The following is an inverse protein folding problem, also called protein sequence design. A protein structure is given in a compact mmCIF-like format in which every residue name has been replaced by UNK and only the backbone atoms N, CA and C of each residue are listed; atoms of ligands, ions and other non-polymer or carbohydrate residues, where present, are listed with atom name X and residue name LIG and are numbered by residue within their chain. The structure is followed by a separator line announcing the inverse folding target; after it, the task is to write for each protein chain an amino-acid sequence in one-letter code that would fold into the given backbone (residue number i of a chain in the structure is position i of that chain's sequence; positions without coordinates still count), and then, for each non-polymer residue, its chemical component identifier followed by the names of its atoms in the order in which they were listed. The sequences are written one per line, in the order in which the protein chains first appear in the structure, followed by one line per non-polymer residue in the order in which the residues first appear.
data_IF_157568470564
#
_entry.id   IF_157568470564
#
_cell.length_a   1.000
_cell.length_b   1.000
_cell.length_c   1.000
_cell.angle_alpha   90.00
_cell.angle_beta   90.00
_cell.angle_gamma   90.00
#
_symmetry.space_group_name_H-M   'P 1'
#
loop_
_entity.id
_entity.type
_entity.pdbx_description
1 polymer ?
#
# COMPACT_ATOMS: atom_id res chain seq x y z
N UNK A 1 -30.00 28.39 -31.44
CA UNK A 1 -30.28 26.54 -30.55
C UNK A 1 -29.42 25.69 -31.31
N UNK A 2 -29.61 25.86 -32.76
CA UNK A 2 -29.06 25.14 -33.84
C UNK A 2 -27.17 25.49 -33.35
N UNK A 3 -26.71 26.52 -33.32
CA UNK A 3 -25.98 26.98 -32.90
C UNK A 3 -25.19 26.60 -31.60
N UNK A 4 -26.23 26.79 -30.70
CA UNK A 4 -25.28 25.68 -29.67
C UNK A 4 -25.25 24.64 -29.33
N UNK A 5 -25.76 23.92 -30.28
CA UNK A 5 -25.72 22.43 -30.44
C UNK A 5 -24.84 22.04 -31.26
N UNK A 6 -24.45 22.94 -32.46
CA UNK A 6 -23.01 22.79 -33.83
C UNK A 6 -21.59 23.21 -32.56
N UNK A 7 -21.99 24.13 -31.72
CA UNK A 7 -20.69 24.87 -31.14
C UNK A 7 -19.92 23.35 -30.03
N UNK A 8 -21.18 23.23 -29.04
CA UNK A 8 -20.86 22.04 -28.02
C UNK A 8 -20.57 20.85 -28.67
N UNK A 9 -20.95 20.49 -30.22
CA UNK A 9 -20.55 19.14 -31.08
C UNK A 9 -18.84 19.44 -31.24
N UNK A 10 -18.53 20.52 -32.26
CA UNK A 10 -17.25 21.09 -32.33
C UNK A 10 -16.64 20.76 -30.85
N UNK A 11 -16.53 21.59 -30.38
CA UNK A 11 -15.68 21.54 -28.76
C UNK A 11 -15.54 20.39 -28.10
N UNK A 12 -16.98 19.44 -27.99
CA UNK A 12 -16.25 18.07 -27.36
C UNK A 12 -15.37 17.44 -28.34
N UNK A 13 -15.20 17.24 -29.80
CA UNK A 13 -14.72 16.81 -30.62
C UNK A 13 -13.39 17.53 -30.95
N UNK A 14 -12.83 18.85 -31.16
CA UNK A 14 -11.92 19.32 -31.38
C UNK A 14 -11.37 19.34 -29.72
N UNK A 15 -11.71 19.06 -28.73
CA UNK A 15 -11.05 19.08 -27.55
C UNK A 15 -10.48 17.78 -26.96
N UNK A 16 -11.61 16.74 -27.44
CA UNK A 16 -11.13 15.33 -26.85
C UNK A 16 -10.09 14.66 -28.66
N UNK A 17 -10.27 15.11 -29.84
CA UNK A 17 -9.19 14.53 -30.60
C UNK A 17 -7.88 14.55 -30.27
N UNK A 18 -7.18 15.62 -29.99
CA UNK A 18 -5.73 15.18 -29.02
C UNK A 18 -5.60 14.48 -28.50
N UNK A 19 -6.27 13.97 -27.43
CA UNK A 19 -6.16 12.99 -26.59
C UNK A 19 -6.19 11.45 -26.94
N UNK A 20 -6.99 11.34 -28.09
CA UNK A 20 -7.26 9.83 -29.12
C UNK A 20 -5.68 10.09 -30.18
N UNK A 21 -5.47 11.30 -30.44
CA UNK A 21 -3.88 11.43 -31.34
C UNK A 21 -2.77 11.14 -30.29
N UNK A 22 -2.83 11.39 -29.19
CA UNK A 22 -1.81 11.40 -28.40
C UNK A 22 -1.96 9.85 -27.87
N UNK A 23 -2.51 8.78 -28.63
CA UNK A 23 -2.88 7.38 -28.31
C UNK A 23 -2.95 7.05 -26.45
N UNK A 24 -3.39 8.08 -26.17
CA UNK A 24 -4.45 8.08 -25.21
C UNK A 24 -6.20 7.28 -25.06
N UNK A 25 -6.71 7.20 -24.49
CA UNK A 25 -7.80 6.66 -23.95
C UNK A 25 -8.38 7.77 -23.04
N UNK A 26 -9.58 8.17 -22.68
CA UNK A 26 -10.25 8.20 -21.47
C UNK A 26 -11.77 7.76 -20.92
N UNK A 27 -10.89 7.00 -19.61
CA UNK A 27 -11.65 6.26 -19.14
C UNK A 27 -12.43 6.73 -17.50
N UNK A 28 -13.64 6.45 -16.60
CA UNK A 28 -13.65 7.00 -15.33
C UNK A 28 -12.73 6.55 -14.47
N UNK A 29 -11.88 5.94 -14.70
CA UNK A 29 -10.82 5.68 -13.53
C UNK A 29 -9.38 6.52 -13.75
N UNK A 30 -8.62 6.14 -14.01
CA UNK A 30 -7.07 6.56 -13.79
C UNK A 30 -6.78 7.86 -14.72
N UNK A 31 -7.64 7.68 -16.22
CA UNK A 31 -7.68 8.38 -16.95
C UNK A 31 -8.52 9.84 -17.65
N UNK A 32 -9.19 9.64 -16.56
CA UNK A 32 -10.57 10.81 -16.62
C UNK A 32 -10.61 12.09 -16.52
N UNK A 33 -8.98 12.55 -16.11
CA UNK A 33 -8.55 13.84 -16.40
C UNK A 33 -8.24 15.14 -18.08
N UNK A 34 -8.37 13.25 -18.86
CA UNK A 34 -8.59 13.90 -20.44
C UNK A 34 -9.68 13.68 -20.95
N UNK A 35 -10.79 13.95 -20.15
CA UNK A 35 -12.12 14.44 -20.48
C UNK A 35 -12.87 15.91 -20.04
N UNK A 36 -11.86 16.20 -19.40
CA UNK A 36 -12.01 17.62 -18.87
C UNK A 36 -11.88 18.54 -19.54
N UNK A 37 -11.45 18.72 -20.62
CA UNK A 37 -11.64 19.97 -21.60
C UNK A 37 -12.52 19.46 -22.38
N UNK A 38 -12.78 18.55 -22.73
CA UNK A 38 -14.35 18.05 -23.62
C UNK A 38 -15.75 18.15 -22.95
N UNK A 39 -15.62 18.47 -21.58
CA UNK A 39 -16.60 18.45 -20.36
C UNK A 39 -17.61 19.75 -21.02
N UNK A 40 -16.86 21.15 -21.61
CA UNK A 40 -17.23 21.96 -21.48
C UNK A 40 -17.96 21.67 -22.86
N UNK A 41 -17.68 21.57 -23.63
CA UNK A 41 -18.73 21.12 -25.12
C UNK A 41 -20.08 20.39 -24.46
N UNK A 42 -19.74 19.16 -24.18
CA UNK A 42 -20.85 18.44 -23.40
C UNK A 42 -21.97 19.26 -22.50
N UNK A 43 -21.07 19.72 -21.52
CA UNK A 43 -22.19 20.57 -20.90
C UNK A 43 -22.91 21.74 -21.97
N UNK A 44 -22.86 22.48 -22.90
CA UNK A 44 -23.38 23.12 -23.96
C UNK A 44 -24.17 22.17 -24.76
N UNK A 45 -23.93 21.30 -25.08
CA UNK A 45 -24.47 20.06 -25.73
C UNK A 45 -25.82 19.71 -24.68
N UNK A 46 -25.67 19.71 -23.55
CA UNK A 46 -27.17 18.94 -22.33
C UNK A 46 -27.63 20.17 -22.60
N UNK A 47 -27.00 21.10 -22.37
CA UNK A 47 -28.34 22.66 -22.12
C UNK A 47 -28.53 23.10 -23.45
N UNK A 48 -28.26 23.02 -24.49
CA UNK A 48 -29.04 22.85 -25.89
C UNK A 48 -30.15 21.85 -25.90
N UNK A 49 -29.70 20.48 -25.25
CA UNK A 49 -30.55 19.73 -25.31
C UNK A 49 -32.12 19.96 -24.19
N UNK A 50 -31.91 20.38 -22.85
CA UNK A 50 -33.10 20.52 -22.66
C UNK A 50 -33.86 21.57 -22.59
N UNK A 51 -33.19 22.29 -22.79
CA UNK A 51 -33.88 23.69 -23.73
C UNK A 51 -34.86 23.06 -24.87
N UNK A 52 -34.40 22.27 -25.35
CA UNK A 52 -35.78 21.67 -26.32
C UNK A 52 -37.45 20.89 -26.19
N UNK A 53 -37.20 21.05 -24.85
CA UNK A 53 -38.12 20.66 -24.03
C UNK A 53 -39.43 21.73 -24.23
N UNK A 54 -40.47 21.23 -24.77
CA UNK A 54 -41.98 21.87 -24.83
C UNK A 54 -42.36 22.25 -23.34
N UNK A 55 -42.47 20.97 -22.61
CA UNK A 55 -43.14 21.16 -21.07
C UNK A 55 -41.89 21.59 -20.20
N UNK A 56 -42.26 22.72 -19.59
CA UNK A 56 -41.54 23.58 -18.80
C UNK A 56 -41.42 22.54 -17.50
N UNK A 57 -42.20 21.95 -16.96
CA UNK A 57 -41.83 20.59 -16.46
C UNK A 57 -40.85 20.07 -16.35
N UNK A 58 -40.90 19.17 -17.49
CA UNK A 58 -39.65 18.67 -18.11
C UNK A 58 -38.54 19.33 -17.91
N UNK A 59 -38.29 20.27 -18.47
CA UNK A 59 -37.15 21.06 -18.16
C UNK A 59 -36.47 21.36 -17.04
N UNK A 60 -37.84 21.96 -15.83
CA UNK A 60 -37.13 22.01 -14.17
C UNK A 60 -36.85 20.51 -13.95
N UNK A 61 -37.38 19.72 -14.35
CA UNK A 61 -37.40 18.49 -13.42
C UNK A 61 -35.74 17.74 -13.89
N UNK A 62 -35.60 18.10 -15.12
CA UNK A 62 -34.00 17.30 -16.02
C UNK A 62 -33.02 18.30 -15.92
N UNK A 63 -33.28 19.86 -14.92
CA UNK A 63 -32.14 20.69 -14.60
C UNK A 63 -31.91 19.84 -12.99
N UNK A 64 -32.76 20.16 -12.34
CA UNK A 64 -33.32 19.83 -10.80
C UNK A 64 -32.14 18.30 -10.53
N UNK A 65 -32.95 17.18 -12.01
CA UNK A 65 -32.00 16.05 -11.84
C UNK A 65 -30.26 16.40 -11.70
N UNK A 66 -29.84 17.05 -13.03
CA UNK A 66 -28.43 17.36 -13.26
C UNK A 66 -28.13 17.95 -11.82
N UNK A 67 -28.82 18.43 -11.24
CA UNK A 67 -27.74 19.77 -9.98
C UNK A 67 -27.68 18.71 -9.13
N UNK A 68 -29.27 17.82 -8.54
CA UNK A 68 -28.86 16.76 -7.58
C UNK A 68 -27.46 15.87 -7.80
N UNK A 69 -27.80 15.20 -8.65
CA UNK A 69 -26.56 14.28 -9.24
C UNK A 69 -25.07 14.96 -9.14
N UNK A 70 -24.71 16.56 -9.97
CA UNK A 70 -24.10 17.28 -9.55
C UNK A 70 -23.38 17.29 -8.25
N UNK A 71 -24.20 17.37 -7.25
CA UNK A 71 -24.02 18.07 -6.17
C UNK A 71 -23.74 16.65 -5.18
N UNK A 72 -24.34 15.13 -5.31
CA UNK A 72 -24.12 14.13 -5.01
C UNK A 72 -22.72 13.61 -5.87
N UNK A 73 -22.25 13.58 -6.62
CA UNK A 73 -21.25 13.05 -7.45
C UNK A 73 -19.96 14.17 -6.65
N UNK A 74 -19.87 15.04 -6.22
CA UNK A 74 -18.85 16.18 -6.04
C UNK A 74 -18.85 15.79 -4.14
N UNK A 75 -20.08 15.07 -3.79
CA UNK A 75 -20.19 14.84 -2.42
C UNK A 75 -18.90 13.78 -2.24
N UNK A 76 -19.82 12.21 -3.04
CA UNK A 76 -19.65 11.22 -2.95
C UNK A 76 -17.88 11.08 -3.07
N UNK A 77 -17.10 11.69 -3.96
CA UNK A 77 -16.14 11.80 -4.93
C UNK A 77 -15.08 12.45 -3.58
N UNK A 78 -15.56 13.78 -2.81
CA UNK A 78 -14.73 14.14 -1.46
C UNK A 78 -14.58 13.09 -0.54
N UNK A 79 -15.46 12.31 -0.35
CA UNK A 79 -15.85 11.43 0.68
C UNK A 79 -14.57 10.50 0.58
N UNK A 80 -14.57 9.68 -0.88
CA UNK A 80 -13.66 8.63 -1.86
C UNK A 80 -12.82 9.36 -1.59
N UNK A 81 -11.98 10.69 -1.73
CA UNK A 81 -10.51 10.95 -1.06
C UNK A 81 -10.14 11.27 -0.18
N UNK A 82 -11.12 11.87 1.06
CA UNK A 82 -11.26 11.85 2.30
C UNK A 82 -10.80 10.40 2.80
N UNK A 83 -11.32 9.45 2.31
CA UNK A 83 -11.26 8.19 2.97
C UNK A 83 -10.04 7.66 2.67
N UNK A 84 -9.38 7.47 1.28
CA UNK A 84 -8.38 7.14 0.64
C UNK A 84 -6.88 7.76 1.50
N UNK A 85 -7.24 9.40 1.41
CA UNK A 85 -5.99 9.96 2.49
C UNK A 85 -6.07 9.63 3.77
N UNK A 86 -6.91 9.33 4.49
CA UNK A 86 -6.93 8.62 5.91
C UNK A 86 -6.25 7.16 5.39
N UNK A 87 -6.73 6.57 4.90
CA UNK A 87 -5.86 5.11 4.62
C UNK A 87 -4.37 5.11 3.90
N UNK A 88 -3.96 5.96 3.17
CA UNK A 88 -2.55 6.56 3.04
C UNK A 88 -1.88 6.81 4.00
N UNK A 89 -2.41 7.59 5.12
CA UNK A 89 -1.95 8.37 5.90
C UNK A 89 -1.51 7.21 7.15
N UNK A 90 -2.87 6.52 7.41
CA UNK A 90 -2.35 5.12 8.28
C UNK A 90 -1.67 4.41 7.70
N UNK A 91 -1.11 4.25 6.76
CA UNK A 91 -0.70 3.25 6.08
C UNK A 91 1.47 3.50 6.51
N UNK A 92 1.35 5.26 6.11
CA UNK A 92 2.93 5.43 6.15
C UNK A 92 3.35 5.95 7.70
N UNK A 93 2.14 5.79 8.42
CA UNK A 93 1.99 6.08 10.42
C UNK A 93 2.92 4.80 10.73
N UNK A 94 1.76 3.33 10.74
CA UNK A 94 2.43 2.11 10.73
C UNK A 94 4.01 1.63 9.99
N UNK A 95 4.20 2.39 8.34
CA UNK A 95 5.69 2.16 8.06
C UNK A 95 6.70 3.16 9.30
N UNK A 96 6.15 4.07 9.78
CA UNK A 96 6.55 4.60 10.46
C UNK A 96 7.05 4.15 11.60
N UNK A 97 6.22 3.36 12.36
CA UNK A 97 6.50 2.47 13.67
C UNK A 97 7.25 1.38 13.72
N UNK A 98 7.04 0.85 12.10
CA UNK A 98 7.92 -0.28 11.84
C UNK A 98 9.59 -0.13 11.51
N UNK A 99 9.53 0.82 10.90
CA UNK A 99 10.89 1.28 9.83
C UNK A 99 11.58 2.14 10.83
N UNK A 100 13.16 2.28 11.71
CA UNK A 100 13.39 3.37 11.91
C UNK A 100 13.98 4.58 10.66
N UNK A 101 14.61 4.07 10.04
CA UNK A 101 15.39 4.85 8.94
C UNK A 101 15.10 3.16 7.67
N UNK A 102 15.46 4.15 6.34
CA UNK A 102 15.74 3.45 5.23
C UNK A 102 17.30 3.28 4.92
N UNK A 103 17.63 2.84 4.45
CA UNK A 103 19.37 2.71 3.55
C UNK A 103 18.77 3.33 2.38
N UNK A 104 19.96 4.61 1.76
CA UNK A 104 19.60 5.30 0.27
C UNK A 104 20.11 4.18 -0.73
N UNK A 105 19.23 4.16 -1.73
CA UNK A 105 19.13 3.09 -3.10
C UNK A 105 18.22 2.50 -2.91
N UNK A 106 17.42 2.28 -1.91
CA UNK A 106 16.32 1.45 -1.55
C UNK A 106 15.46 1.72 -2.33
N UNK A 107 14.90 0.29 -3.14
CA UNK A 107 13.81 0.57 -4.62
C UNK A 107 12.43 0.54 -3.35
N UNK A 108 11.78 0.88 -2.99
CA UNK A 108 10.21 0.10 -2.60
C UNK A 108 9.22 0.10 -3.36
N UNK A 109 8.86 -1.29 -3.22
CA UNK A 109 7.47 -1.88 -3.59
C UNK A 109 6.54 -1.52 -2.90
N UNK A 110 5.54 -0.87 -2.80
CA UNK A 110 4.08 -0.62 -1.93
C UNK A 110 3.15 -1.04 -2.95
N UNK A 111 2.02 -2.03 -1.91
CA UNK A 111 0.80 -2.29 -2.03
C UNK A 111 0.08 -1.60 -0.70
N UNK A 112 -1.01 -1.04 -1.40
CA UNK A 112 -2.16 -0.13 -0.56
C UNK A 112 -3.50 -0.62 -0.70
N UNK A 113 -3.98 -1.07 0.24
CA UNK A 113 -5.54 -1.45 0.61
C UNK A 113 -6.11 -0.66 -0.25
N UNK A 114 -6.48 0.38 -0.28
CA UNK A 114 -7.66 1.40 -0.41
C UNK A 114 -7.33 1.88 -1.87
N UNK A 115 -6.09 1.30 -2.93
CA UNK A 115 -6.24 2.15 -4.16
C UNK A 115 -4.92 1.18 -4.84
N UNK A 116 -5.08 0.72 -6.38
CA UNK A 116 -4.00 0.63 -7.14
C UNK A 116 -2.60 1.58 -6.82
N UNK A 117 -1.58 1.56 -6.93
CA UNK A 117 -0.47 2.05 -6.95
C UNK A 117 -0.25 2.56 -8.54
N UNK A 118 -0.91 3.72 -8.95
CA UNK A 118 -0.35 3.87 -10.49
C UNK A 118 1.09 4.34 -10.66
N UNK A 119 1.58 5.25 -9.81
CA UNK A 119 2.87 5.78 -10.38
C UNK A 119 3.99 5.64 -9.37
N UNK A 120 5.22 5.79 -9.80
CA UNK A 120 6.20 5.11 -8.38
C UNK A 120 6.57 6.57 -7.75
N UNK A 121 6.06 7.98 -7.83
CA UNK A 121 5.93 8.68 -7.01
C UNK A 121 4.73 8.76 -5.88
N UNK A 122 4.08 7.83 -5.94
CA UNK A 122 3.11 7.51 -4.82
C UNK A 122 3.40 6.84 -3.56
N UNK A 123 4.77 6.06 -3.88
CA UNK A 123 5.81 5.54 -3.13
C UNK A 123 6.95 6.41 -2.77
N UNK A 124 8.09 6.80 -3.59
CA UNK A 124 8.96 7.26 -3.30
C UNK A 124 8.96 8.54 -2.47
N UNK A 125 7.53 9.67 -2.82
CA UNK A 125 7.51 10.87 -2.37
C UNK A 125 7.42 11.12 -1.12
N UNK A 126 6.43 10.14 -0.53
CA UNK A 126 6.19 10.39 1.06
C UNK A 126 7.40 9.61 2.05
N UNK A 127 8.00 8.48 1.10
CA UNK A 127 8.93 8.04 2.06
C UNK A 127 10.39 8.57 2.04
N UNK A 128 10.69 9.60 1.10
CA UNK A 128 11.62 10.49 0.97
C UNK A 128 11.52 11.52 2.04
N UNK A 129 10.11 12.30 2.21
CA UNK A 129 9.64 12.90 3.31
C UNK A 129 9.61 12.94 4.44
N UNK A 130 9.80 11.12 4.50
CA UNK A 130 9.75 10.64 6.25
C UNK A 130 11.43 10.21 6.42
N UNK A 131 11.76 9.63 5.62
CA UNK A 131 13.03 9.40 6.08
C UNK A 131 14.65 9.61 5.27
N UNK A 132 14.17 10.93 4.13
CA UNK A 132 14.85 11.40 3.58
C UNK A 132 15.01 12.83 2.88
N UNK A 133 14.44 13.82 4.32
CA UNK A 133 13.41 14.85 3.87
C UNK A 133 14.31 16.15 3.19
N UNK A 134 15.68 16.24 2.64
CA UNK A 134 16.47 16.68 2.03
C UNK A 134 17.24 16.28 0.96
N UNK A 135 17.14 17.08 0.05
CA UNK A 135 17.65 16.97 -1.32
C UNK A 135 18.97 16.15 -1.37
N UNK A 136 19.50 15.52 -1.60
CA UNK A 136 20.80 14.94 -1.99
C UNK A 136 21.67 15.57 -2.90
N UNK A 137 21.18 16.68 -3.73
CA UNK A 137 21.79 17.55 -4.79
C UNK A 137 21.36 18.81 -4.58
N UNK A 138 21.83 20.11 -4.26
CA UNK A 138 21.23 21.75 -4.61
C UNK A 138 20.81 22.05 -6.05
N UNK A 139 21.07 21.33 -6.79
CA UNK A 139 20.59 21.61 -8.24
C UNK A 139 19.64 21.13 -9.17
N UNK A 140 19.47 19.34 -8.47
CA UNK A 140 18.33 19.06 -9.25
C UNK A 140 17.79 18.06 -7.65
N UNK A 141 16.04 17.85 -7.59
CA UNK A 141 15.61 17.29 -6.20
C UNK A 141 16.05 15.19 -7.07
N UNK A 142 16.61 15.21 -6.10
CA UNK A 142 16.95 13.18 -6.36
C UNK A 142 16.50 12.75 -5.25
N UNK A 143 15.46 12.21 -5.18
CA UNK A 143 14.99 11.26 -3.90
C UNK A 143 16.10 10.19 -3.88
N UNK A 144 16.35 9.69 -2.27
CA UNK A 144 17.10 8.78 -1.89
C UNK A 144 16.56 7.56 -2.03
N UNK A 145 15.45 7.42 -1.79
CA UNK A 145 14.89 6.38 -1.93
C UNK A 145 13.82 5.89 -3.30
N UNK A 146 13.78 5.06 -3.85
CA UNK A 146 12.87 5.29 -5.30
C UNK A 146 11.63 4.27 -4.99
N UNK A 147 10.80 3.90 -6.13
CA UNK A 147 9.59 3.30 -6.28
C UNK A 147 9.33 2.78 -7.13
N UNK A 148 9.47 1.76 -7.02
CA UNK A 148 8.22 0.59 -8.18
C UNK A 148 7.10 0.52 -8.12
N UNK A 149 6.52 0.61 -9.31
CA UNK A 149 4.87 0.08 -9.40
C UNK A 149 4.87 -1.22 -9.86
N UNK A 150 4.39 -2.04 -8.98
CA UNK A 150 4.45 -3.61 -9.64
C UNK A 150 3.20 -3.89 -10.45
N UNK A 151 3.87 -4.65 -11.65
CA UNK A 151 2.98 -4.83 -12.74
C UNK A 151 3.67 -6.11 -13.53
N UNK A 152 2.96 -6.96 -14.44
CA UNK A 152 3.71 -8.14 -14.59
C UNK A 152 5.19 -7.60 -15.26
N UNK A 153 5.93 -6.28 -16.41
CA UNK A 153 6.65 -6.30 -16.39
C UNK A 153 7.40 -5.79 -15.16
N UNK A 154 7.50 -5.34 -14.68
CA UNK A 154 8.31 -5.02 -13.30
C UNK A 154 8.90 -6.52 -12.79
N UNK A 155 7.89 -7.12 -12.02
CA UNK A 155 7.39 -8.31 -11.78
C UNK A 155 8.74 -9.39 -12.31
N UNK A 156 8.54 -9.66 -13.70
CA UNK A 156 9.87 -10.08 -14.54
C UNK A 156 10.99 -9.80 -14.25
N UNK A 157 11.14 -8.35 -14.17
CA UNK A 157 12.30 -7.65 -14.05
C UNK A 157 12.96 -8.21 -12.49
N UNK A 158 12.21 -7.75 -11.76
CA UNK A 158 12.73 -8.37 -10.32
C UNK A 158 12.74 -9.95 -10.33
N UNK A 159 12.40 -10.72 -10.95
CA UNK A 159 13.06 -12.23 -10.77
C UNK A 159 14.11 -12.36 -11.26
N UNK A 160 13.87 -11.89 -12.61
CA UNK A 160 14.82 -12.10 -13.03
C UNK A 160 16.51 -10.91 -12.73
N UNK A 161 16.17 -10.10 -11.70
CA UNK A 161 16.86 -9.07 -11.15
C UNK A 161 18.00 -8.54 -12.30
N UNK A 162 16.65 -7.91 -13.24
CA UNK A 162 17.21 -6.82 -14.10
C UNK A 162 18.12 -5.78 -13.69
N UNK A 163 19.15 -4.89 -14.80
CA UNK A 163 19.69 -4.19 -14.39
C UNK A 163 18.86 -2.53 -13.88
N UNK A 164 19.06 -1.64 -13.16
CA UNK A 164 18.68 -0.59 -12.64
C UNK A 164 18.16 0.17 -13.93
N UNK A 165 16.89 0.70 -14.23
CA UNK A 165 16.82 1.82 -15.19
C UNK A 165 16.69 3.09 -14.98
N UNK A 166 17.60 3.91 -15.75
CA UNK A 166 16.97 5.45 -15.00
C UNK A 166 15.75 6.45 -15.75
N UNK A 167 15.06 6.74 -14.70
CA UNK A 167 13.77 7.62 -14.87
C UNK A 167 14.00 8.68 -14.76
N UNK A 168 13.75 9.83 -15.49
CA UNK A 168 13.62 11.17 -15.45
C UNK A 168 12.50 11.60 -15.68
N UNK A 169 11.82 12.45 -14.77
CA UNK A 169 9.94 12.95 -14.55
C UNK A 169 10.64 14.05 -14.47
N UNK A 170 10.83 14.84 -15.49
CA UNK A 170 10.60 16.59 -15.55
C UNK A 170 11.80 17.01 -14.53
N UNK A 171 13.08 16.58 -14.72
CA UNK A 171 14.48 16.66 -13.93
C UNK A 171 14.30 16.11 -12.61
N UNK A 172 13.11 15.31 -11.75
CA UNK A 172 13.35 14.73 -11.04
C UNK A 172 14.15 13.07 -11.58
N UNK A 173 15.40 12.62 -10.79
CA UNK A 173 15.87 11.87 -11.71
C UNK A 173 15.60 10.59 -10.61
N UNK A 174 15.22 9.35 -10.86
CA UNK A 174 14.98 8.11 -9.51
C UNK A 174 15.75 7.01 -10.60
N UNK A 175 15.83 5.61 -10.33
CA UNK A 175 15.45 4.59 -10.73
C UNK A 175 15.02 3.39 -10.38
N UNK A 176 14.42 2.59 -10.95
CA UNK A 176 13.40 1.27 -11.21
C UNK A 176 14.89 0.13 -10.92
N UNK A 177 14.95 -0.06 -9.65
CA UNK A 177 16.10 -0.95 -9.21
C UNK A 177 15.03 -2.16 -8.67
N UNK A 178 15.41 -3.07 -9.30
CA UNK A 178 15.15 -4.36 -9.40
C UNK A 178 15.91 -5.61 -8.63
N UNK A 179 17.08 -5.45 -8.32
CA UNK A 179 18.04 -5.86 -7.29
C UNK A 179 18.11 -5.28 -6.11
N UNK A 180 17.13 -4.53 -5.87
CA UNK A 180 17.23 -3.95 -4.33
C UNK A 180 16.02 -3.48 -3.88
N UNK A 181 14.78 -4.90 -3.90
CA UNK A 181 14.01 -4.07 -3.33
C UNK A 181 13.71 -4.23 -1.83
N UNK A 182 12.49 -3.59 -1.19
CA UNK A 182 12.15 -3.66 -0.16
C UNK A 182 10.17 -3.86 -0.34
N UNK A 183 9.47 -4.89 0.07
CA UNK A 183 8.08 -4.35 -0.17
C UNK A 183 7.46 -4.37 1.19
N UNK A 184 6.61 -3.16 1.31
CA UNK A 184 5.26 -2.94 2.13
C UNK A 184 4.41 -2.94 1.39
N UNK A 185 3.68 -4.05 1.97
CA UNK A 185 2.37 -3.98 1.44
C UNK A 185 1.34 -4.59 2.74
N UNK A 186 0.21 -4.00 1.85
CA UNK A 186 -1.34 -3.91 3.30
C UNK A 186 -2.07 -4.87 2.31
N UNK A 187 -2.47 -5.99 2.53
CA UNK A 187 -3.10 -6.89 2.17
C UNK A 187 -4.21 -6.80 1.96
N UNK A 188 -4.67 -6.25 2.61
CA UNK A 188 -6.02 -5.54 3.10
C UNK A 188 -7.04 -4.56 3.79
N UNK A 189 -7.70 -4.17 4.16
CA UNK A 189 -8.05 -2.48 5.06
C UNK A 189 -8.14 -2.96 6.29
N UNK A 190 -8.16 -4.46 6.94
CA UNK A 190 -7.83 -4.70 8.08
C UNK A 190 -6.38 -5.12 8.41
N UNK A 191 -5.79 -5.29 7.55
CA UNK A 191 -4.53 -5.84 7.56
C UNK A 191 -3.74 -4.47 7.90
N UNK A 192 -2.47 -4.55 8.85
CA UNK A 192 -1.57 -3.81 9.58
C UNK A 192 -0.72 -3.97 7.97
N UNK A 193 0.02 -3.10 8.15
CA UNK A 193 1.44 -3.04 6.90
C UNK A 193 2.44 -3.93 7.08
N UNK A 194 3.00 -4.68 6.41
CA UNK A 194 3.68 -5.70 6.41
C UNK A 194 5.38 -5.27 5.55
N UNK A 195 5.97 -5.62 6.34
CA UNK A 195 7.55 -5.64 5.83
C UNK A 195 7.97 -7.12 5.44
N UNK A 196 7.98 -7.36 4.09
CA UNK A 196 8.36 -8.87 3.96
C UNK A 196 9.84 -8.89 4.38
N UNK A 197 10.12 -9.75 4.80
CA UNK A 197 11.35 -10.51 4.94
C UNK A 197 11.70 -11.70 3.70
N UNK A 198 12.64 -11.48 2.81
CA UNK A 198 13.10 -12.12 1.66
C UNK A 198 13.60 -13.56 1.74
N UNK A 199 14.62 -13.16 3.50
CA UNK A 199 15.13 -14.93 3.87
C UNK A 199 14.02 -15.91 4.71
N UNK A 200 12.46 -15.35 5.03
CA UNK A 200 11.52 -15.89 5.58
C UNK A 200 10.31 -14.84 4.88
N UNK A 201 10.13 -15.25 3.89
CA UNK A 201 9.09 -14.46 3.22
C UNK A 201 7.73 -15.14 3.25
N UNK A 202 6.73 -15.08 4.65
CA UNK A 202 5.59 -15.39 4.96
C UNK A 202 4.93 -13.83 4.74
N UNK A 203 3.49 -14.34 3.36
CA UNK A 203 2.95 -13.72 3.68
C UNK A 203 1.55 -14.29 3.77
N UNK A 204 0.47 -12.84 3.98
CA UNK A 204 -1.37 -13.17 4.14
C UNK A 204 -1.81 -13.86 3.57
N UNK A 205 -2.53 -14.74 3.23
CA UNK A 205 -3.81 -15.54 2.75
C UNK A 205 -4.23 -14.70 1.32
N UNK A 206 -4.58 -13.05 2.51
CA UNK A 206 -5.49 -12.06 1.41
C UNK A 206 -3.99 -11.47 0.25
N UNK A 207 -2.79 -11.80 0.52
CA UNK A 207 -1.83 -11.10 -0.19
C UNK A 207 -2.07 -11.40 -2.17
N UNK A 208 -1.51 -10.27 -2.73
CA UNK A 208 -1.59 -10.43 -4.39
C UNK A 208 -0.66 -11.30 -4.75
N UNK A 209 -0.72 -12.14 -5.74
CA UNK A 209 0.12 -13.11 -6.11
C UNK A 209 0.73 -12.60 -6.98
N UNK A 210 1.28 -11.29 -7.56
CA UNK A 210 2.56 -10.63 -7.99
C UNK A 210 3.51 -10.78 -6.86
N UNK A 211 3.11 -10.21 -5.30
CA UNK A 211 3.85 -9.98 -4.32
C UNK A 211 4.40 -11.39 -3.91
N UNK A 212 3.39 -12.73 -3.86
CA UNK A 212 3.95 -14.14 -3.67
C UNK A 212 4.81 -14.21 -4.30
N UNK A 213 5.16 -13.91 -5.51
CA UNK A 213 5.92 -14.57 -6.55
C UNK A 213 7.38 -13.63 -6.32
N UNK A 214 7.73 -12.60 -5.61
CA UNK A 214 8.79 -11.61 -5.71
C UNK A 214 9.31 -11.69 -3.92
N UNK A 215 8.38 -11.95 -3.33
CA UNK A 215 8.24 -12.25 -1.60
C UNK A 215 9.46 -12.11 -0.80
N UNK A 216 10.66 -13.91 -1.60
CA UNK A 216 11.69 -13.98 -1.54
C UNK A 216 12.88 -12.79 -1.96
N UNK A 217 12.58 -11.95 -2.89
CA UNK A 217 13.56 -10.65 -3.50
C UNK A 217 13.34 -9.55 -2.56
N UNK A 218 12.59 -9.44 -1.50
CA UNK A 218 12.59 -8.49 -0.55
C UNK A 218 13.57 -8.36 0.22
N UNK A 219 14.85 -7.27 0.85
CA UNK A 219 15.51 -7.03 1.38
C UNK A 219 15.38 -6.49 2.55
N UNK A 220 15.64 -6.93 3.67
CA UNK A 220 14.95 -6.94 5.21
C UNK A 220 16.27 -6.11 5.48
N UNK A 221 17.20 -5.62 4.92
CA UNK A 221 18.57 -5.47 5.53
C UNK A 221 18.88 -3.36 5.12
N UNK A 222 17.77 -3.09 4.16
CA UNK A 222 17.73 -1.85 3.91
C UNK A 222 16.68 -0.89 4.85
N UNK A 223 16.80 -1.57 5.92
CA UNK A 223 15.94 -1.36 7.13
C UNK A 223 17.43 -0.79 8.07
N UNK A 224 17.65 0.36 8.53
CA UNK A 224 18.17 0.59 9.52
C UNK A 224 17.97 0.32 10.84
N UNK A 225 18.63 -0.40 11.78
CA UNK A 225 17.76 -0.28 12.95
C UNK A 225 18.07 0.04 13.97
N UNK A 226 19.38 0.69 14.03
CA UNK A 226 19.81 1.73 15.08
C UNK A 226 20.24 2.64 14.92
N UNK A 227 18.79 3.33 14.71
CA UNK A 227 18.62 5.30 14.78
C UNK A 227 16.68 5.17 15.59
N UNK A 228 16.95 6.63 15.69
CA UNK A 228 15.43 7.01 16.45
C UNK A 228 14.44 7.00 15.32
N UNK A 229 13.19 6.26 16.08
CA UNK A 229 11.99 6.39 14.47
C UNK A 229 12.21 8.16 14.02
N UNK A 230 11.71 7.47 13.19
CA UNK A 230 11.46 9.00 12.02
C UNK A 230 10.06 9.43 12.46
N UNK A 231 9.48 10.68 12.76
CA UNK A 231 8.16 10.89 12.57
C UNK A 231 7.71 11.56 11.43
N UNK A 232 6.67 10.96 10.89
CA UNK A 232 5.92 11.66 9.00
C UNK A 232 5.43 13.23 10.05
N UNK A 233 5.88 14.10 9.43
CA UNK A 233 5.55 15.49 9.80
C UNK A 233 3.75 15.61 9.29
N UNK A 234 3.42 16.43 10.71
CA UNK A 234 1.97 16.36 10.68
C UNK A 234 1.20 16.96 9.17
N UNK A 235 1.94 17.91 8.55
CA UNK A 235 0.55 18.87 7.84
C UNK A 235 0.86 18.07 6.37
N UNK A 236 1.68 16.83 6.06
CA UNK A 236 1.40 16.14 5.07
C UNK A 236 0.58 14.59 5.68
N UNK A 237 1.19 14.04 6.57
CA UNK A 237 0.35 12.70 7.29
C UNK A 237 -0.24 12.64 8.32
N UNK A 238 -0.84 14.44 8.41
CA UNK A 238 -2.19 14.09 9.09
C UNK A 238 -1.25 14.02 11.09
N UNK A 239 -2.21 13.62 12.12
CA UNK A 239 -2.40 13.56 13.28
C UNK A 239 -1.81 11.97 13.36
N UNK A 240 -0.97 11.58 14.32
CA UNK A 240 -0.71 10.03 14.44
C UNK A 240 -1.71 9.52 15.15
N UNK A 241 -2.03 8.30 14.20
CA UNK A 241 -3.44 7.51 14.73
C UNK A 241 -3.67 6.62 16.17
N UNK A 242 -4.66 6.81 16.54
CA UNK A 242 -4.38 5.96 18.20
C UNK A 242 -3.98 4.36 17.77
N UNK A 243 -3.48 4.30 18.74
CA UNK A 243 -2.04 3.13 18.77
C UNK A 243 -3.11 1.69 19.39
N UNK A 244 -3.65 1.78 18.01
CA UNK A 244 -4.31 0.04 18.66
C UNK A 244 -3.13 -1.01 18.13
N UNK A 245 -3.81 -2.22 17.13
CA UNK A 245 -3.40 -3.65 17.30
C UNK A 245 -2.35 -3.21 16.20
N UNK A 246 -2.29 -2.81 15.24
CA UNK A 246 -1.40 -2.19 14.13
C UNK A 246 -0.28 -1.67 15.00
N UNK A 247 -0.01 -1.00 15.75
CA UNK A 247 1.17 -0.42 16.52
C UNK A 247 1.36 -1.35 17.45
N UNK A 248 1.19 -2.03 17.99
CA UNK A 248 1.87 -2.97 18.79
C UNK A 248 2.40 -3.77 17.85
N UNK A 249 1.49 -4.62 16.68
CA UNK A 249 2.26 -5.03 15.98
C UNK A 249 3.65 -4.77 15.23
N UNK A 250 3.61 -3.57 14.47
CA UNK A 250 4.77 -2.77 13.96
C UNK A 250 6.05 -2.84 15.18
N UNK A 251 5.52 -2.54 15.89
CA UNK A 251 6.19 -2.51 17.27
C UNK A 251 6.82 -3.80 18.02
N UNK A 252 6.43 -4.85 17.62
CA UNK A 252 6.64 -6.17 18.14
C UNK A 252 7.38 -6.83 17.07
N UNK A 253 7.12 -6.49 15.77
CA UNK A 253 8.31 -6.77 14.56
C UNK A 253 9.12 -5.80 14.54
N UNK A 254 9.07 -5.20 14.79
CA UNK A 254 10.76 -4.17 14.83
C UNK A 254 11.72 -5.09 15.44
N UNK A 255 10.80 -5.46 17.32
CA UNK A 255 11.75 -5.89 18.28
C UNK A 255 12.23 -6.95 18.09
N UNK A 256 11.26 -7.61 17.24
CA UNK A 256 11.56 -9.40 16.42
C UNK A 256 12.68 -9.36 15.59
N UNK A 257 12.99 -8.13 14.45
CA UNK A 257 13.72 -7.86 13.56
C UNK A 257 15.15 -7.31 14.45
N UNK A 258 15.14 -6.76 15.56
CA UNK A 258 16.70 -6.61 16.50
C UNK A 258 17.11 -7.74 17.28
N UNK A 259 15.98 -8.92 16.99
CA UNK A 259 16.39 -9.70 18.28
C UNK A 259 15.91 -9.82 19.82
N UNK A 260 15.37 -8.86 19.67
CA UNK A 260 15.08 -8.62 21.16
C UNK A 260 13.37 -9.27 21.28
N UNK A 261 13.05 -10.86 21.84
CA UNK A 261 12.70 -11.75 21.37
C UNK A 261 11.20 -11.50 22.79
N UNK A 262 11.95 -11.43 23.84
CA UNK A 262 11.21 -11.09 25.06
C UNK A 262 10.29 -9.90 24.60
N UNK A 263 10.70 -8.93 24.69
CA UNK A 263 10.26 -7.64 24.42
C UNK A 263 8.86 -8.19 23.45
N UNK A 264 9.36 -8.85 22.42
CA UNK A 264 8.27 -9.09 21.36
C UNK A 264 6.92 -9.72 22.62
N UNK A 265 7.24 -10.98 23.18
CA UNK A 265 6.03 -11.21 23.73
C UNK A 265 5.38 -10.01 25.16
N UNK A 266 6.19 -9.55 25.62
CA UNK A 266 5.81 -8.26 26.66
C UNK A 266 4.82 -7.57 25.88
N UNK A 267 5.20 -7.12 24.18
CA UNK A 267 4.18 -6.36 23.48
C UNK A 267 3.10 -6.95 23.61
N UNK A 268 2.84 -8.25 23.01
CA UNK A 268 1.73 -9.13 22.92
C UNK A 268 1.27 -9.29 24.24
N UNK A 269 1.49 -9.30 25.35
CA UNK A 269 0.85 -9.32 26.38
C UNK A 269 0.14 -7.53 26.92
N UNK A 270 1.11 -6.61 26.28
CA UNK A 270 0.44 -5.05 26.44
C UNK A 270 -0.57 -4.96 25.44
N UNK A 271 -0.75 -5.33 24.32
CA UNK A 271 -2.26 -5.35 23.59
C UNK A 271 -3.30 -5.95 24.19
N UNK A 272 -2.88 -7.41 24.57
CA UNK A 272 -3.75 -8.64 24.83
C UNK A 272 -4.61 -7.91 26.04
N UNK A 273 -4.27 -7.17 27.46
CA UNK A 273 -4.44 -6.13 28.26
C UNK A 273 -5.76 -5.47 28.02
N UNK A 274 -5.09 -4.45 26.29
CA UNK A 274 -6.12 -3.73 26.06
C UNK A 274 -7.22 -4.03 25.66
N UNK A 275 -7.37 -5.31 24.68
CA UNK A 275 -8.06 -6.02 24.31
C UNK A 275 -8.32 -5.78 22.78
N UNK A 276 -6.58 -5.27 22.33
CA UNK A 276 -6.42 -5.68 20.79
C UNK A 276 -6.02 -6.86 20.64
N UNK A 277 -6.39 -7.16 19.31
CA UNK A 277 -6.36 -8.37 18.50
C UNK A 277 -5.78 -8.57 16.69
N UNK A 278 -5.21 -9.06 16.05
CA UNK A 278 -4.90 -9.07 14.55
C UNK A 278 -6.60 -9.87 14.03
N UNK A 279 -6.49 -9.03 13.14
CA UNK A 279 -7.64 -9.48 12.41
C UNK A 279 -6.84 -10.74 10.99
N UNK A 280 -5.95 -9.78 10.68
CA UNK A 280 -4.94 -11.00 9.60
C UNK A 280 -3.95 -11.97 10.44
N UNK A 281 -4.29 -13.47 10.27
CA UNK A 281 -3.30 -14.46 10.92
C UNK A 281 -1.79 -14.29 10.59
N UNK A 282 -1.54 -13.88 10.01
CA UNK A 282 0.02 -13.37 9.22
C UNK A 282 0.93 -12.65 10.18
N UNK A 283 -0.30 -11.32 10.98
CA UNK A 283 0.35 -10.49 12.05
C UNK A 283 1.05 -10.98 13.78
N UNK A 284 0.26 -12.38 13.63
CA UNK A 284 0.76 -13.33 14.72
C UNK A 284 1.96 -14.08 14.33
N UNK A 285 2.82 -13.74 13.91
CA UNK A 285 4.02 -15.25 13.04
C UNK A 285 5.16 -14.19 13.90
N UNK A 286 5.46 -13.03 13.62
CA UNK A 286 6.53 -12.61 14.92
C UNK A 286 6.42 -13.19 16.59
N UNK A 287 5.42 -13.42 16.50
CA UNK A 287 4.84 -13.56 18.03
C UNK A 287 5.07 -14.82 18.28
N UNK A 288 4.51 -15.55 17.46
CA UNK A 288 4.62 -17.32 17.50
C UNK A 288 6.76 -17.33 17.16
N UNK A 289 7.04 -17.05 15.87
CA UNK A 289 8.64 -17.01 15.95
C UNK A 289 9.06 -16.79 17.26
N UNK A 290 8.84 -15.33 18.07
CA UNK A 290 9.60 -15.49 19.10
C UNK A 290 9.05 -16.38 20.33
N UNK A 291 7.92 -16.65 20.51
CA UNK A 291 7.79 -18.12 21.46
C UNK A 291 8.46 -19.10 21.17
N UNK A 292 8.93 -19.48 19.73
CA UNK A 292 9.33 -20.68 19.34
C UNK A 292 10.76 -20.47 19.94
N UNK A 293 11.52 -19.19 19.71
CA UNK A 293 13.26 -18.95 19.69
C UNK A 293 13.10 -19.35 21.20
N UNK A 294 12.45 -18.70 22.25
CA UNK A 294 12.60 -18.47 23.74
C UNK A 294 12.03 -19.93 24.12
N UNK A 295 11.79 -21.44 23.14
CA UNK A 295 11.03 -21.86 24.09
C UNK A 295 9.80 -22.15 24.85
N UNK A 296 9.16 -20.92 24.77
CA UNK A 296 7.83 -20.58 25.91
C UNK A 296 6.78 -20.99 24.65
N UNK A 297 6.46 -22.75 25.37
CA UNK A 297 5.30 -23.53 24.14
C UNK A 297 4.18 -22.96 24.66
N UNK A 298 3.73 -22.43 25.85
CA UNK A 298 2.32 -21.79 26.39
C UNK A 298 2.06 -20.92 25.77
N UNK A 299 3.11 -20.00 25.42
CA UNK A 299 2.71 -18.77 24.47
C UNK A 299 2.95 -19.48 22.63
N UNK A 300 3.58 -20.80 23.03
CA UNK A 300 3.53 -20.73 21.03
C UNK A 300 2.27 -21.93 20.94
N UNK A 301 1.61 -22.36 21.91
CA UNK A 301 0.51 -22.87 22.08
C UNK A 301 -0.80 -22.54 21.72
N UNK A 302 -0.70 -21.18 22.53
CA UNK A 302 -1.92 -20.29 22.26
C UNK A 302 -1.74 -19.61 21.08
N UNK A 303 -0.68 -18.85 20.44
CA UNK A 303 -0.63 -18.27 19.39
C UNK A 303 -0.97 -19.30 18.00
N UNK A 304 -0.42 -20.52 17.93
CA UNK A 304 -1.00 -21.21 16.84
C UNK A 304 -2.23 -21.24 16.85
N UNK A 305 -3.00 -21.50 17.62
CA UNK A 305 -4.60 -21.07 17.36
C UNK A 305 -5.06 -20.26 16.17
N UNK A 306 -4.55 -19.16 16.43
CA UNK A 306 -4.87 -18.50 15.18
C UNK A 306 -3.69 -18.08 13.93
N UNK A 307 -2.82 -18.49 14.03
CA UNK A 307 -2.11 -19.21 12.36
C UNK A 307 -2.75 -20.04 11.49
N UNK A 308 -3.54 -21.24 12.53
CA UNK A 308 -4.28 -22.25 11.93
C UNK A 308 -5.80 -22.13 11.36
N UNK A 309 -6.02 -20.53 11.62
CA UNK A 309 -7.45 -20.38 11.24
C UNK A 309 -7.20 -20.04 9.67
N UNK A 310 -6.11 -20.00 9.19
CA UNK A 310 -5.80 -20.10 7.56
C UNK A 310 -4.93 -21.14 7.63
N UNK A 311 -5.06 -22.32 6.73
CA UNK A 311 -4.79 -23.60 5.99
C UNK A 311 -3.13 -22.99 5.39
N UNK A 312 -3.52 -21.77 4.62
CA UNK A 312 -2.09 -20.89 3.90
C UNK A 312 -1.22 -20.67 4.54
N UNK A 313 -1.68 -19.82 5.85
CA UNK A 313 -0.67 -19.55 6.35
C UNK A 313 0.02 -20.58 7.70
N UNK A 314 -0.69 -21.90 7.87
CA UNK A 314 -0.49 -23.32 8.54
C UNK A 314 0.56 -23.79 7.71
N UNK A 315 0.29 -23.65 6.29
CA UNK A 315 1.54 -24.25 5.59
C UNK A 315 2.51 -23.31 5.50
N UNK A 316 2.87 -22.16 5.39
CA UNK A 316 3.83 -21.32 6.03
C UNK A 316 4.71 -21.79 6.60
N UNK A 317 4.03 -21.82 8.19
CA UNK A 317 4.46 -22.17 9.16
C UNK A 317 5.44 -23.66 9.26
N UNK A 318 4.73 -24.30 8.90
CA UNK A 318 5.73 -25.61 9.10
C UNK A 318 6.67 -25.67 8.03
N UNK A 319 6.78 -24.58 6.81
CA UNK A 319 7.87 -24.81 5.64
C UNK A 319 8.99 -24.02 6.63
N UNK A 320 8.70 -23.12 7.50
CA UNK A 320 9.47 -22.34 7.57
C UNK A 320 9.98 -21.67 9.03
N UNK A 321 8.89 -22.34 9.84
CA UNK A 321 9.21 -22.42 11.21
C UNK A 321 10.48 -23.40 11.50
N UNK A 322 10.89 -24.57 10.88
CA UNK A 322 11.11 -25.61 10.75
C UNK A 322 13.04 -25.19 10.02
N UNK A 323 13.01 -24.15 9.84
CA UNK A 323 14.37 -23.73 9.66
C UNK A 323 15.22 -22.65 10.89
N UNK A 324 14.50 -22.23 12.03
CA UNK A 324 14.78 -21.60 12.56
C UNK A 324 15.71 -22.52 13.32
N UNK A 325 16.90 -22.09 13.85
CA UNK A 325 17.87 -22.84 14.47
C UNK A 325 18.06 -22.77 15.50
N UNK A 326 18.83 -23.74 16.80
CA UNK A 326 19.03 -23.96 17.61
C UNK A 326 17.67 -24.43 18.91
N UNK A 327 16.83 -25.11 17.80
CA UNK A 327 15.60 -25.59 18.50
C UNK A 327 15.91 -27.11 19.52
N UNK A 328 15.35 -27.11 20.75
CA UNK A 328 14.90 -28.00 21.48
C UNK A 328 14.12 -29.21 21.45
N UNK A 329 14.12 -30.86 21.08
CA UNK A 329 13.78 -31.19 20.71
C UNK A 329 12.35 -31.63 21.02
N UNK A 330 12.05 -30.84 21.89
CA UNK A 330 10.29 -30.66 22.45
C UNK A 330 9.35 -29.53 21.57
N UNK A 331 10.25 -28.15 21.28
CA UNK A 331 9.83 -27.30 20.74
C UNK A 331 9.87 -27.79 19.22
N UNK A 332 10.76 -28.44 18.37
CA UNK A 332 10.79 -28.83 16.81
C UNK A 332 9.57 -29.95 16.75
N UNK A 333 9.40 -31.06 17.61
CA UNK A 333 8.16 -31.88 17.96
C UNK A 333 6.55 -30.84 17.74
N UNK A 334 7.22 -29.91 18.23
CA UNK A 334 5.27 -29.48 18.67
C UNK A 334 5.50 -28.60 17.65
N UNK A 335 6.16 -28.05 16.54
CA UNK A 335 6.06 -27.47 15.30
C UNK A 335 5.63 -28.46 13.96
N UNK A 336 6.30 -29.66 14.48
CA UNK A 336 6.04 -30.79 13.06
C UNK A 336 4.57 -30.89 13.19
N UNK A 337 3.99 -31.58 14.64
CA UNK A 337 2.87 -31.77 15.10
C UNK A 337 1.50 -30.86 14.83
N UNK A 338 1.89 -29.61 15.24
CA UNK A 338 1.05 -28.36 15.21
C UNK A 338 0.69 -28.20 13.40
N UNK A 339 1.54 -28.02 12.92
CA UNK A 339 1.81 -27.24 11.57
C UNK A 339 2.09 -28.12 10.28
N UNK A 340 2.16 -29.36 10.41
CA UNK A 340 3.37 -30.29 9.39
C UNK A 340 2.49 -31.37 9.49
N UNK A 341 2.03 -32.10 9.93
CA UNK A 341 1.08 -32.94 9.82
C UNK A 341 -0.54 -32.48 10.08
N UNK A 342 -1.18 -33.26 9.30
CA UNK A 342 -2.52 -33.58 9.05
C UNK A 342 -3.46 -34.41 9.37
#
# INVERSE_FOLDING_TARGET
MNEAFWLGLITVIACFLPVIFSNRDADFSGLSRYMLASSVGAVILISAFIHQFRYHKIYIVSTCVLIISSVLTHHLNGLSWARSSDAMQNFWWQVSWRIPQLKEGTTLVANYSHTAVEEDYFIWGPANLIYHPQSQDENSPKPALWGLVLNRENTISILNQAKPELLNRRSIITYLGYDNILILTQPSLSSCVQVIDGNFPIVSEYEQYDIQAIASKSNQNNVILDYSASSPLEVVFGAEPQHEWCFYYQSASLAFQRGDYESVLDIKQKAKKLGFSAQDPVEWMPFLQAAILLEDYDQAVEIARFIKKSSFLELQACNYLRKLPNLGEQMDNFITKTFCIK
#
